data_IF_097796461106
#
_entry.id   IF_097796461106
#
_cell.length_a   1.000
_cell.length_b   1.000
_cell.length_c   1.000
_cell.angle_alpha   90.00
_cell.angle_beta   90.00
_cell.angle_gamma   90.00
#
_symmetry.space_group_name_H-M   'P 1'
#
loop_
_entity.id
_entity.type
_entity.pdbx_description
1 polymer ?
#
# COMPACT_ATOMS: atom_id res chain seq x y z
N UNK A 1 13.07 -29.45 6.65
CA UNK A 1 11.84 -30.34 5.73
C UNK A 1 12.28 -32.07 6.32
N UNK A 2 11.56 -32.84 6.75
CA UNK A 2 11.40 -34.02 7.00
C UNK A 2 12.24 -34.97 5.70
N UNK A 3 13.75 -35.52 5.46
CA UNK A 3 13.67 -36.15 4.43
C UNK A 3 12.51 -37.64 3.87
N UNK A 4 11.53 -37.10 3.28
CA UNK A 4 10.62 -37.97 2.46
C UNK A 4 11.25 -38.70 1.74
N UNK A 5 11.44 -40.27 1.94
CA UNK A 5 12.29 -41.30 0.91
C UNK A 5 12.17 -40.97 -0.67
N UNK A 6 10.94 -40.05 -1.35
CA UNK A 6 10.58 -40.31 -2.96
C UNK A 6 10.32 -38.97 -3.13
N UNK A 7 11.18 -38.17 -2.58
CA UNK A 7 10.86 -36.67 -3.02
C UNK A 7 12.38 -35.55 -2.53
N UNK A 8 12.99 -35.15 -3.82
CA UNK A 8 14.56 -34.42 -3.51
C UNK A 8 14.11 -33.37 -4.20
N UNK A 9 14.24 -31.96 -3.01
CA UNK A 9 13.38 -30.12 -3.54
C UNK A 9 14.93 -29.72 -4.54
N UNK A 10 13.87 -29.74 -5.76
CA UNK A 10 14.30 -28.80 -6.82
C UNK A 10 14.82 -27.12 -6.46
N UNK A 11 15.42 -26.70 -7.74
CA UNK A 11 15.85 -25.66 -7.59
C UNK A 11 14.20 -24.35 -7.55
N UNK A 12 13.20 -25.19 -8.25
CA UNK A 12 11.98 -24.73 -9.00
C UNK A 12 11.12 -24.22 -7.06
N UNK A 13 11.43 -25.52 -6.39
CA UNK A 13 10.37 -25.43 -4.90
C UNK A 13 11.41 -24.41 -4.13
N UNK A 14 12.81 -24.54 -3.79
CA UNK A 14 13.28 -23.87 -3.20
C UNK A 14 12.82 -22.14 -3.77
N UNK A 15 13.22 -21.64 -4.72
CA UNK A 15 12.71 -20.62 -5.57
C UNK A 15 11.51 -20.11 -4.86
N UNK A 16 11.11 -20.54 -4.69
CA UNK A 16 8.86 -20.22 -4.68
C UNK A 16 9.40 -20.43 -2.87
N UNK A 17 9.87 -20.89 -2.64
CA UNK A 17 9.65 -20.95 -0.71
C UNK A 17 10.39 -19.65 -0.36
N UNK A 18 11.48 -19.61 -0.68
CA UNK A 18 12.46 -18.10 -0.56
C UNK A 18 11.89 -16.84 -1.16
N UNK A 19 10.94 -16.91 -2.46
CA UNK A 19 10.44 -15.77 -2.38
C UNK A 19 8.85 -15.55 -1.99
N UNK A 20 8.37 -16.73 -1.55
CA UNK A 20 7.30 -16.78 -0.57
C UNK A 20 7.40 -16.09 0.98
N UNK A 21 8.76 -16.38 1.61
CA UNK A 21 9.31 -16.23 2.44
C UNK A 21 9.59 -15.20 3.04
N UNK A 22 10.33 -14.16 1.58
CA UNK A 22 10.73 -13.20 1.49
C UNK A 22 9.39 -11.99 1.17
N UNK A 23 8.29 -12.17 0.74
CA UNK A 23 6.83 -11.50 0.51
C UNK A 23 6.06 -11.25 1.85
N UNK A 24 6.66 -12.34 2.82
CA UNK A 24 6.04 -12.48 4.50
C UNK A 24 6.95 -11.62 5.17
N UNK A 25 8.21 -10.98 4.62
CA UNK A 25 9.51 -10.41 5.50
C UNK A 25 10.12 -11.13 6.53
N UNK A 26 9.72 -12.62 6.28
CA UNK A 26 10.80 -13.57 7.40
C UNK A 26 11.93 -13.83 6.36
N UNK A 27 13.02 -13.13 6.18
CA UNK A 27 14.35 -12.84 5.63
C UNK A 27 15.41 -14.08 6.55
N UNK A 28 15.19 -14.26 7.66
CA UNK A 28 15.87 -15.62 8.10
C UNK A 28 15.45 -16.80 7.84
N UNK A 29 14.34 -16.91 7.39
CA UNK A 29 13.87 -18.24 7.29
C UNK A 29 13.93 -18.29 5.72
N UNK A 30 13.96 -17.61 4.46
CA UNK A 30 14.47 -17.99 3.34
C UNK A 30 15.64 -17.80 3.37
N UNK A 31 16.94 -17.23 4.35
CA UNK A 31 18.08 -17.67 3.97
C UNK A 31 18.69 -18.95 4.99
N UNK A 32 17.90 -19.46 6.10
CA UNK A 32 17.86 -20.63 6.45
C UNK A 32 17.58 -21.91 4.88
N UNK A 33 16.38 -21.54 4.70
CA UNK A 33 16.29 -21.74 3.31
C UNK A 33 17.05 -22.41 2.09
N UNK A 34 17.76 -21.48 1.64
CA UNK A 34 19.13 -21.27 0.80
C UNK A 34 19.92 -21.99 1.04
N UNK A 35 20.69 -21.80 2.69
CA UNK A 35 21.44 -22.95 3.55
C UNK A 35 21.47 -24.23 3.64
N UNK A 36 19.91 -24.66 3.52
CA UNK A 36 19.67 -26.12 3.13
C UNK A 36 19.45 -26.51 1.90
N UNK A 37 19.08 -26.09 1.06
CA UNK A 37 19.12 -26.46 -0.45
C UNK A 37 20.99 -26.58 -0.76
N UNK A 38 21.90 -25.84 -0.34
CA UNK A 38 23.25 -25.98 -0.26
C UNK A 38 23.97 -27.24 0.37
N UNK A 39 23.40 -27.12 1.61
CA UNK A 39 23.76 -28.72 2.41
C UNK A 39 22.97 -29.57 1.99
N UNK A 40 21.79 -29.66 1.48
CA UNK A 40 21.44 -30.89 0.32
C UNK A 40 22.08 -31.26 -0.84
N UNK A 41 22.96 -30.36 -1.28
CA UNK A 41 24.15 -31.12 -2.30
C UNK A 41 23.45 -30.16 -3.95
N UNK A 42 22.32 -29.66 -3.97
CA UNK A 42 21.24 -28.85 -4.84
C UNK A 42 21.76 -27.56 -4.74
N UNK A 43 22.34 -27.41 -6.40
CA UNK A 43 23.49 -26.23 -6.67
C UNK A 43 22.44 -25.01 -7.23
N UNK A 44 22.69 -23.51 -6.50
CA UNK A 44 21.47 -22.65 -6.74
C UNK A 44 21.67 -22.06 -8.19
N UNK A 45 21.07 -22.06 -8.59
CA UNK A 45 20.62 -21.11 -10.03
C UNK A 45 20.16 -19.82 -10.13
N UNK A 46 20.31 -19.18 -11.69
CA UNK A 46 20.02 -17.64 -11.32
C UNK A 46 18.49 -17.37 -10.81
N UNK A 47 17.21 -18.55 -11.07
CA UNK A 47 15.79 -18.36 -9.96
C UNK A 47 16.13 -18.20 -8.88
N UNK A 48 17.11 -19.37 -8.51
CA UNK A 48 16.94 -19.38 -6.69
C UNK A 48 17.87 -17.98 -6.29
N UNK A 49 18.67 -17.59 -6.81
CA UNK A 49 19.73 -16.01 -6.24
C UNK A 49 18.40 -15.06 -7.03
N UNK A 50 17.74 -14.98 -8.08
CA UNK A 50 16.58 -13.70 -8.28
C UNK A 50 15.60 -13.81 -6.78
N UNK A 51 15.34 -14.90 -6.42
CA UNK A 51 14.16 -14.75 -5.43
C UNK A 51 15.06 -14.61 -4.00
N UNK A 52 16.16 -14.80 -3.81
CA UNK A 52 17.07 -14.05 -2.80
C UNK A 52 17.07 -12.85 -2.77
N UNK A 53 17.70 -12.44 -3.89
CA UNK A 53 17.77 -10.69 -4.07
C UNK A 53 16.48 -10.56 -3.66
N UNK A 54 15.15 -10.50 -4.43
CA UNK A 54 14.16 -10.40 -4.17
C UNK A 54 13.63 -10.67 -2.58
N UNK A 55 14.05 -11.43 -2.03
CA UNK A 55 13.52 -11.59 -0.69
C UNK A 55 14.22 -10.60 0.23
N UNK A 56 15.59 -10.00 -0.14
CA UNK A 56 16.07 -9.42 0.70
C UNK A 56 15.54 -8.45 0.34
N UNK A 57 15.38 -7.48 -0.83
CA UNK A 57 14.55 -6.26 -0.80
C UNK A 57 13.16 -5.96 0.32
N UNK A 58 12.73 -6.87 0.30
CA UNK A 58 11.66 -7.07 1.33
C UNK A 58 11.81 -6.98 3.43
N UNK A 59 12.81 -6.66 3.26
CA UNK A 59 13.39 -6.16 4.46
C UNK A 59 13.02 -4.69 4.83
N UNK A 60 13.22 -4.94 6.12
CA UNK A 60 12.40 -3.77 6.98
C UNK A 60 14.01 -2.44 6.65
N UNK A 61 15.42 -3.38 6.81
CA UNK A 61 16.21 -2.24 6.31
C UNK A 61 16.46 -1.98 4.98
N UNK A 62 16.43 -1.04 4.28
CA UNK A 62 16.25 -0.95 2.80
C UNK A 62 17.89 -0.78 2.36
N UNK A 63 18.73 -0.08 3.32
CA UNK A 63 20.15 0.35 2.49
C UNK A 63 20.93 -0.75 3.06
N UNK A 64 20.60 -1.73 3.85
CA UNK A 64 21.14 -3.13 4.08
C UNK A 64 20.81 -4.09 2.99
N UNK A 65 19.51 -4.27 2.85
CA UNK A 65 18.94 -4.70 1.62
C UNK A 65 19.55 -4.89 0.27
N UNK A 66 19.57 -3.73 -0.15
CA UNK A 66 20.27 -2.99 -1.27
C UNK A 66 22.02 -3.64 -1.37
N UNK A 67 22.48 -3.33 -0.07
CA UNK A 67 23.95 -3.84 0.07
C UNK A 67 24.06 -5.00 -0.56
N UNK A 68 23.38 -5.69 0.32
CA UNK A 68 23.07 -7.66 0.10
C UNK A 68 22.88 -7.86 -1.07
N UNK A 69 21.73 -7.11 -1.69
CA UNK A 69 21.49 -7.27 -3.21
C UNK A 69 22.46 -7.29 -4.41
N UNK A 70 23.18 -6.33 -4.53
CA UNK A 70 24.32 -6.03 -5.06
C UNK A 70 25.32 -6.92 -4.85
N UNK A 71 25.43 -7.61 -3.22
CA UNK A 71 26.73 -8.53 -3.04
C UNK A 71 26.43 -9.84 -3.58
N UNK A 72 25.12 -10.11 -4.08
CA UNK A 72 24.69 -11.60 -4.66
C UNK A 72 24.34 -11.19 -6.26
N UNK A 73 24.30 -10.40 -6.76
CA UNK A 73 24.27 -10.15 -7.95
C UNK A 73 25.74 -9.82 -8.53
N UNK A 74 26.85 -9.51 -7.58
CA UNK A 74 28.30 -9.79 -8.24
C UNK A 74 28.82 -11.30 -7.57
N UNK A 75 28.21 -11.54 -7.00
CA UNK A 75 28.45 -13.19 -6.65
C UNK A 75 28.23 -14.02 -7.99
N UNK A 76 26.58 -13.66 -8.42
CA UNK A 76 26.12 -14.34 -9.55
C UNK A 76 27.25 -14.49 -10.90
N UNK A 77 28.02 -13.44 -10.89
CA UNK A 77 28.71 -12.92 -12.26
C UNK A 77 30.01 -13.58 -12.26
N UNK A 78 30.26 -14.04 -11.44
CA UNK A 78 31.69 -15.16 -11.03
C UNK A 78 31.31 -16.96 -10.92
N UNK A 79 29.75 -16.62 -11.33
CA UNK A 79 29.35 -18.38 -11.58
C UNK A 79 29.20 -18.72 -12.73
N UNK A 80 29.88 -19.17 -13.88
CA UNK A 80 29.40 -19.43 -15.31
C UNK A 80 27.90 -19.83 -15.11
N UNK A 81 27.26 -20.76 -14.54
CA UNK A 81 26.08 -21.53 -14.81
C UNK A 81 24.98 -20.72 -13.97
N UNK A 82 25.51 -19.22 -13.80
CA UNK A 82 24.56 -18.72 -12.85
C UNK A 82 24.68 -17.22 -13.36
N UNK A 83 24.55 -16.54 -14.64
CA UNK A 83 25.38 -15.12 -14.64
C UNK A 83 23.49 -14.69 -14.25
N UNK A 84 23.92 -13.77 -14.41
CA UNK A 84 22.67 -12.60 -14.50
C UNK A 84 21.58 -12.59 -15.43
N UNK A 85 20.49 -12.70 -15.44
CA UNK A 85 19.36 -12.34 -16.70
C UNK A 85 18.67 -11.26 -16.55
N UNK A 86 17.92 -10.33 -17.76
CA UNK A 86 17.19 -9.50 -17.59
C UNK A 86 16.09 -9.27 -16.43
N UNK A 87 15.96 -10.79 -16.38
CA UNK A 87 14.96 -10.79 -14.43
C UNK A 87 15.68 -10.33 -13.35
N UNK A 88 17.13 -10.36 -13.32
CA UNK A 88 18.14 -9.81 -12.41
C UNK A 88 18.13 -8.85 -12.16
N UNK A 89 18.12 -7.97 -13.38
CA UNK A 89 19.00 -6.47 -14.03
C UNK A 89 17.62 -5.90 -13.41
N UNK A 90 16.41 -6.21 -13.85
CA UNK A 90 14.86 -5.50 -13.67
C UNK A 90 14.61 -5.47 -12.18
N UNK A 91 15.11 -6.66 -11.87
CA UNK A 91 14.94 -6.78 -9.79
C UNK A 91 15.41 -5.52 -9.24
N UNK A 92 16.90 -5.18 -9.52
CA UNK A 92 18.10 -4.89 -9.29
C UNK A 92 17.46 -3.11 -9.43
N UNK A 93 17.29 -3.00 -10.95
CA UNK A 93 17.15 -1.61 -11.25
C UNK A 93 15.83 -0.98 -10.85
N UNK A 94 14.80 -1.75 -10.56
CA UNK A 94 13.32 -1.38 -9.90
C UNK A 94 13.81 -0.91 -8.46
N UNK A 95 14.86 -1.81 -7.81
CA UNK A 95 14.84 -1.80 -6.50
C UNK A 95 15.72 -0.52 -6.13
N UNK A 96 16.69 -0.06 -6.61
CA UNK A 96 16.89 0.97 -6.73
C UNK A 96 16.67 2.54 -7.20
N UNK A 97 16.08 2.38 -8.10
CA UNK A 97 15.05 3.24 -8.53
C UNK A 97 14.30 3.84 -7.38
N UNK A 98 13.62 2.71 -6.72
CA UNK A 98 12.07 2.98 -5.48
C UNK A 98 12.99 3.84 -4.16
N UNK A 99 14.41 3.23 -4.48
CA UNK A 99 15.41 3.97 -3.55
C UNK A 99 15.99 5.21 -3.43
N UNK A 100 16.03 5.64 -4.83
CA UNK A 100 16.44 6.91 -5.47
C UNK A 100 17.58 7.11 -5.36
N UNK A 101 18.35 6.09 -5.74
CA UNK A 101 19.93 5.30 -6.01
C UNK A 101 20.10 5.70 -7.28
N UNK A 102 19.94 7.32 -7.86
CA UNK A 102 20.17 7.35 -9.45
C UNK A 102 21.71 6.61 -9.89
N UNK A 103 22.58 7.28 -8.99
CA UNK A 103 23.88 6.97 -9.32
C UNK A 103 24.47 5.10 -9.77
N UNK A 104 23.35 4.46 -8.88
CA UNK A 104 23.72 2.82 -8.81
C UNK A 104 22.68 2.50 -10.05
N UNK A 105 21.53 3.00 -10.11
CA UNK A 105 20.70 2.72 -11.22
C UNK A 105 21.59 2.84 -12.53
N UNK A 106 22.43 3.93 -12.78
CA UNK A 106 23.07 3.92 -13.86
C UNK A 106 24.29 3.30 -14.11
N UNK A 107 24.94 3.08 -13.30
CA UNK A 107 26.02 2.28 -13.23
C UNK A 107 25.23 0.83 -13.60
N UNK A 108 24.09 0.17 -12.99
CA UNK A 108 23.37 -1.26 -13.09
C UNK A 108 23.52 -0.91 -14.94
N UNK A 109 22.59 -0.01 -15.66
CA UNK A 109 22.33 -0.09 -16.99
C UNK A 109 23.92 -0.08 -17.61
N UNK A 110 24.86 0.71 -17.53
CA UNK A 110 25.79 0.43 -18.12
C UNK A 110 26.69 -0.90 -17.97
N UNK A 111 26.12 -1.84 -16.81
CA UNK A 111 26.21 -3.59 -16.67
C UNK A 111 25.81 -3.88 -17.74
N UNK A 112 24.56 -3.24 -17.85
CA UNK A 112 23.49 -4.19 -18.55
C UNK A 112 23.75 -4.37 -20.20
N UNK A 113 23.96 -2.37 -20.47
CA UNK A 113 25.14 -2.24 -21.88
C UNK A 113 26.27 -2.99 -22.19
N UNK A 114 27.05 -3.62 -21.46
CA UNK A 114 28.31 -3.90 -21.89
C UNK A 114 28.23 -6.00 -21.54
N UNK A 115 27.03 -6.34 -20.97
CA UNK A 115 26.37 -7.46 -21.00
C UNK A 115 26.21 -7.82 -21.99
N UNK A 116 25.90 -9.59 -22.08
CA UNK A 116 25.25 -10.28 -23.29
C UNK A 116 23.81 -10.03 -23.40
N UNK A 117 22.73 -10.00 -22.27
CA UNK A 117 21.93 -9.95 -22.25
C UNK A 117 21.41 -8.10 -22.55
N UNK A 118 20.18 -7.81 -23.29
CA UNK A 118 19.51 -7.19 -23.58
C UNK A 118 18.39 -6.39 -22.94
N UNK A 119 18.35 -4.76 -22.79
CA UNK A 119 17.06 -4.26 -21.83
C UNK A 119 15.88 -4.49 -23.00
N UNK A 120 14.60 -4.92 -22.24
CA UNK A 120 13.28 -5.27 -22.58
C UNK A 120 12.61 -3.89 -22.25
N UNK A 121 11.23 -3.92 -22.70
CA UNK A 121 10.45 -2.97 -22.19
C UNK A 121 10.02 -2.82 -20.70
N UNK A 122 9.95 -4.29 -20.22
CA UNK A 122 9.57 -4.25 -18.75
C UNK A 122 10.91 -3.54 -17.88
N UNK A 123 12.09 -3.64 -18.27
CA UNK A 123 13.31 -3.34 -18.34
C UNK A 123 12.88 -1.53 -17.53
N UNK A 124 12.40 -0.88 -18.77
CA UNK A 124 12.20 0.50 -18.57
C UNK A 124 11.20 1.22 -18.35
N UNK A 125 9.69 0.63 -18.40
CA UNK A 125 8.74 0.67 -17.95
C UNK A 125 9.07 0.47 -15.87
N UNK A 126 9.65 -0.48 -15.64
CA UNK A 126 9.79 -0.67 -14.27
C UNK A 126 10.46 0.39 -13.36
N UNK A 127 11.44 1.23 -13.77
CA UNK A 127 12.82 1.90 -13.65
C UNK A 127 11.47 3.38 -13.74
N UNK A 128 10.89 3.27 -14.96
CA UNK A 128 9.92 4.75 -14.98
C UNK A 128 9.12 4.49 -13.88
N UNK A 129 8.32 3.44 -13.68
CA UNK A 129 7.40 3.26 -12.84
C UNK A 129 7.90 3.51 -11.02
N UNK A 130 8.91 2.72 -11.10
CA UNK A 130 9.77 3.53 -9.76
C UNK A 130 10.07 4.77 -9.31
N UNK A 131 11.14 5.39 -10.11
CA UNK A 131 10.99 7.15 -10.29
C UNK A 131 9.79 7.59 -10.25
N UNK A 132 8.63 7.46 -11.20
CA UNK A 132 7.68 7.92 -11.08
C UNK A 132 6.59 8.14 -9.87
N UNK A 133 6.80 6.12 -9.29
CA UNK A 133 6.32 6.51 -7.78
C UNK A 133 6.35 7.60 -6.72
N UNK A 134 8.05 7.45 -7.13
CA UNK A 134 8.51 8.59 -5.77
C UNK A 134 8.79 9.75 -6.15
N UNK A 135 7.89 10.54 -7.64
CA UNK A 135 8.22 11.80 -7.71
C UNK A 135 9.03 12.05 -8.38
N UNK A 136 10.15 11.40 -8.47
CA UNK A 136 11.59 11.79 -9.14
C UNK A 136 11.42 12.10 -10.88
N UNK A 137 10.19 12.72 -11.13
CA UNK A 137 10.50 13.51 -12.43
C UNK A 137 11.47 13.41 -13.66
N UNK A 138 12.94 14.00 -13.37
CA UNK A 138 13.50 14.09 -13.91
C UNK A 138 14.67 13.21 -14.69
N UNK A 139 14.26 12.27 -13.22
CA UNK A 139 15.14 10.85 -13.59
C UNK A 139 14.15 10.04 -14.34
N UNK A 140 13.18 10.12 -13.90
CA UNK A 140 11.79 9.65 -14.94
C UNK A 140 12.28 9.57 -16.52
N UNK A 141 12.41 10.69 -16.59
CA UNK A 141 12.15 11.43 -17.94
C UNK A 141 13.30 11.22 -18.42
N UNK A 142 14.52 11.29 -17.91
CA UNK A 142 16.01 10.91 -18.72
C UNK A 142 16.01 8.93 -18.88
N UNK A 143 15.08 8.32 -18.84
CA UNK A 143 14.85 7.20 -18.80
C UNK A 143 14.61 7.12 -20.23
N UNK A 144 13.34 7.67 -20.95
CA UNK A 144 12.65 7.97 -22.10
C UNK A 144 13.56 7.91 -23.48
N UNK A 145 14.88 8.91 -23.39
CA UNK A 145 15.86 8.52 -24.20
C UNK A 145 16.59 7.69 -24.36
N UNK A 146 16.90 6.80 -23.38
CA UNK A 146 17.44 5.72 -23.69
C UNK A 146 16.60 4.73 -23.41
N UNK A 147 15.45 4.74 -23.52
CA UNK A 147 14.58 3.21 -24.34
C UNK A 147 14.60 3.52 -26.01
N UNK A 148 14.68 4.94 -26.10
CA UNK A 148 14.40 5.29 -27.78
C UNK A 148 15.83 4.74 -28.37
N UNK A 149 16.82 5.09 -27.45
CA UNK A 149 17.97 4.47 -28.28
C UNK A 149 18.10 3.27 -28.15
N UNK A 150 17.65 2.58 -28.11
CA UNK A 150 17.76 1.18 -27.92
C UNK A 150 16.96 0.54 -28.45
N UNK A 151 16.25 0.99 -29.41
CA UNK A 151 15.49 0.94 -30.28
C UNK A 151 13.49 0.14 -29.68
N UNK A 152 13.70 0.34 -28.29
CA UNK A 152 12.50 -0.15 -27.36
C UNK A 152 11.47 1.28 -27.56
N UNK A 153 10.25 0.65 -28.35
CA UNK A 153 8.97 1.56 -28.08
C UNK A 153 8.18 1.91 -27.33
N UNK A 154 7.85 2.62 -26.48
CA UNK A 154 6.72 2.84 -25.45
C UNK A 154 5.33 2.04 -26.26
N UNK A 155 4.89 1.24 -24.90
CA UNK A 155 3.67 0.86 -25.01
C UNK A 155 2.66 1.62 -24.22
N UNK A 156 1.26 1.07 -24.29
CA UNK A 156 0.67 1.30 -23.72
C UNK A 156 0.41 2.00 -21.94
N UNK A 157 1.63 0.55 -21.70
CA UNK A 157 1.79 0.27 -20.13
C UNK A 157 2.85 1.96 -19.67
N UNK A 158 3.83 2.17 -20.91
CA UNK A 158 4.35 3.23 -20.88
C UNK A 158 3.90 4.77 -20.63
N UNK A 159 3.15 5.05 -21.36
CA UNK A 159 1.90 5.91 -21.57
C UNK A 159 1.49 6.29 -20.16
N UNK A 160 0.86 4.80 -19.86
CA UNK A 160 -0.07 4.70 -18.54
C UNK A 160 0.90 5.50 -17.60
N UNK A 161 1.78 4.54 -16.90
CA UNK A 161 3.12 5.01 -15.91
C UNK A 161 3.12 6.53 -16.06
N UNK A 162 3.65 6.69 -17.37
CA UNK A 162 3.46 8.72 -17.50
C UNK A 162 2.92 9.27 -17.33
N UNK A 163 1.54 9.11 -17.76
CA UNK A 163 0.36 10.19 -17.17
C UNK A 163 0.06 9.57 -15.92
N UNK A 164 0.03 8.65 -15.30
CA UNK A 164 -0.15 8.46 -13.61
C UNK A 164 0.81 9.41 -12.89
N UNK A 165 2.31 9.30 -13.42
CA UNK A 165 3.28 10.01 -12.55
C UNK A 165 3.02 11.86 -13.12
N UNK A 166 2.47 11.92 -14.01
CA UNK A 166 2.73 13.11 -13.65
C UNK A 166 1.69 14.18 -13.45
N UNK A 167 0.65 12.77 -13.53
CA UNK A 167 -0.45 13.29 -12.73
C UNK A 167 -0.52 13.91 -11.27
N UNK A 168 0.20 12.67 -10.23
CA UNK A 168 0.53 12.27 -9.44
C UNK A 168 1.51 13.77 -8.87
N UNK A 169 2.11 14.32 -9.68
CA UNK A 169 3.44 15.58 -9.58
C UNK A 169 2.22 16.70 -9.90
N UNK A 170 1.39 16.70 -10.43
CA UNK A 170 -0.09 17.60 -10.74
C UNK A 170 0.95 18.45 -11.86
N UNK A 171 1.77 17.84 -12.88
CA UNK A 171 2.20 18.63 -14.14
C UNK A 171 1.39 18.42 -15.24
N UNK A 172 0.20 19.03 -15.24
CA UNK A 172 -1.21 18.53 -15.73
C UNK A 172 -0.62 18.73 -17.53
N UNK A 173 0.10 19.68 -17.36
CA UNK A 173 0.54 19.95 -19.15
C UNK A 173 1.07 18.80 -19.86
N UNK A 174 2.03 18.06 -18.75
CA UNK A 174 2.86 16.99 -19.34
C UNK A 174 2.07 15.84 -19.66
N UNK A 175 1.44 15.84 -18.11
CA UNK A 175 0.08 14.54 -18.53
C UNK A 175 -0.60 14.45 -20.15
N UNK A 176 -1.23 15.62 -19.97
CA UNK A 176 -2.08 16.03 -21.25
C UNK A 176 -1.34 16.03 -22.85
N UNK A 177 -0.55 16.29 -22.52
CA UNK A 177 0.69 16.51 -23.57
C UNK A 177 1.25 14.40 -24.15
N UNK A 178 1.43 14.17 -22.96
CA UNK A 178 1.35 12.33 -23.13
C UNK A 178 0.21 11.52 -23.82
N UNK A 179 -1.28 12.21 -23.29
CA UNK A 179 -2.24 11.96 -23.62
C UNK A 179 -2.57 11.73 -24.45
N UNK A 180 -2.34 13.36 -25.03
CA UNK A 180 -2.51 13.79 -26.89
C UNK A 180 -1.35 12.74 -27.42
N UNK A 181 -0.04 12.59 -27.17
CA UNK A 181 0.75 11.53 -27.85
C UNK A 181 0.42 10.01 -27.78
N UNK A 182 -0.19 9.54 -26.51
CA UNK A 182 -1.24 8.28 -26.57
C UNK A 182 -2.35 7.66 -27.96
N UNK A 183 -2.88 9.29 -28.14
CA UNK A 183 -3.93 9.12 -28.68
C UNK A 183 -3.58 9.25 -30.42
N UNK A 184 -2.31 9.60 -31.08
CA UNK A 184 -1.68 9.55 -32.14
C UNK A 184 -0.66 8.58 -32.18
N UNK A 185 -0.50 7.62 -31.55
CA UNK A 185 0.31 6.50 -31.37
C UNK A 185 -0.73 5.43 -32.23
N UNK A 186 -0.04 4.13 -32.27
CA UNK A 186 -0.83 3.15 -32.30
C UNK A 186 -1.35 2.42 -31.23
N UNK A 187 -0.53 2.70 -30.27
CA UNK A 187 -1.03 2.13 -28.86
C UNK A 187 -2.43 2.80 -28.43
N UNK A 188 -3.85 2.42 -28.21
CA UNK A 188 -4.96 2.83 -27.84
C UNK A 188 -5.16 3.37 -26.10
N UNK A 189 -5.56 4.43 -26.12
CA UNK A 189 -5.85 4.15 -24.54
C UNK A 189 -6.46 3.15 -23.52
N UNK A 190 -6.78 3.14 -23.20
CA UNK A 190 -7.48 1.89 -22.20
C UNK A 190 -8.24 2.45 -20.95
N UNK A 191 -9.13 1.71 -20.11
CA UNK A 191 -9.76 1.99 -18.87
C UNK A 191 -8.99 2.15 -18.00
N UNK A 192 -7.41 2.05 -17.32
CA UNK A 192 -6.62 2.64 -16.80
C UNK A 192 -6.06 4.17 -17.17
N UNK A 193 -6.21 4.25 -18.13
CA UNK A 193 -5.00 5.69 -18.80
C UNK A 193 -5.89 6.38 -18.75
N UNK A 194 -7.79 6.19 -18.36
CA UNK A 194 -8.82 7.37 -18.31
C UNK A 194 -8.99 7.74 -16.52
N UNK A 195 -9.11 6.42 -16.13
CA UNK A 195 -8.70 6.24 -14.32
C UNK A 195 -7.89 7.12 -14.04
N UNK A 196 -6.91 7.17 -14.70
CA UNK A 196 -5.50 7.76 -13.97
C UNK A 196 -5.55 9.03 -13.53
N UNK A 197 -6.30 9.54 -15.07
CA UNK A 197 -6.55 11.32 -15.78
C UNK A 197 -7.53 11.34 -14.31
N UNK A 198 -9.09 10.71 -14.41
CA UNK A 198 -9.86 11.44 -13.53
C UNK A 198 -9.36 11.29 -12.16
N UNK A 199 -8.81 10.54 -11.70
CA UNK A 199 -8.53 10.21 -10.35
C UNK A 199 -7.16 11.23 -9.93
N UNK A 200 -6.78 11.46 -11.13
CA UNK A 200 -5.27 12.36 -10.29
C UNK A 200 -6.01 14.48 -10.28
N UNK A 201 -6.65 13.90 -11.36
CA UNK A 201 -7.66 15.22 -11.60
C UNK A 201 -8.75 15.69 -10.56
N UNK A 202 -9.27 14.83 -9.90
CA UNK A 202 -9.94 14.78 -9.21
C UNK A 202 -9.22 14.66 -7.90
N UNK A 203 -8.15 14.50 -7.36
CA UNK A 203 -7.18 14.62 -5.92
C UNK A 203 -6.70 15.98 -6.03
N UNK A 204 -6.71 16.81 -7.32
CA UNK A 204 -6.42 18.49 -7.40
C UNK A 204 -7.61 19.38 -7.54
N UNK A 205 -8.86 18.41 -7.19
CA UNK A 205 -10.08 19.11 -7.47
C UNK A 205 -10.32 19.33 -8.69
N UNK A 206 -9.98 19.19 -9.61
CA UNK A 206 -10.35 19.83 -11.03
C UNK A 206 -11.11 19.04 -11.44
N UNK A 207 -12.42 19.63 -10.79
CA UNK A 207 -13.81 18.56 -11.41
C UNK A 207 -14.21 18.51 -13.00
N UNK A 208 -14.00 19.96 -13.66
CA UNK A 208 -14.50 20.01 -14.77
C UNK A 208 -13.40 18.92 -15.45
N UNK A 209 -12.33 19.14 -15.31
CA UNK A 209 -11.06 18.61 -16.21
C UNK A 209 -11.40 17.33 -16.09
N UNK A 210 -11.54 16.52 -14.86
CA UNK A 210 -11.99 15.10 -14.73
C UNK A 210 -13.21 14.66 -15.64
N UNK A 211 -14.52 15.28 -15.45
CA UNK A 211 -15.36 15.22 -16.39
C UNK A 211 -15.71 15.33 -18.39
N UNK A 212 -14.99 16.25 -17.71
CA UNK A 212 -14.47 16.44 -19.63
C UNK A 212 -13.53 14.85 -20.14
N UNK A 213 -12.55 14.11 -19.11
CA UNK A 213 -12.21 12.83 -19.93
C UNK A 213 -13.22 12.30 -19.82
N UNK A 214 -13.78 11.98 -18.44
CA UNK A 214 -15.30 10.88 -18.89
C UNK A 214 -16.10 11.06 -19.84
N UNK A 215 -15.81 12.32 -20.44
CA UNK A 215 -16.91 12.74 -21.83
C UNK A 215 -16.43 12.42 -22.63
N UNK A 216 -15.04 12.48 -22.73
CA UNK A 216 -13.86 11.97 -24.06
C UNK A 216 -13.58 10.11 -24.26
N UNK A 217 -14.04 9.82 -22.47
CA UNK A 217 -13.73 8.23 -22.75
C UNK A 217 -15.16 7.65 -23.23
N UNK A 218 -16.12 8.50 -22.94
CA UNK A 218 -17.70 7.62 -23.63
C UNK A 218 -17.61 7.85 -25.24
N UNK A 219 -17.06 9.52 -25.87
CA UNK A 219 -16.70 9.68 -27.15
C UNK A 219 -16.25 8.69 -27.97
N UNK A 220 -14.83 8.11 -27.33
CA UNK A 220 -14.33 7.00 -27.65
C UNK A 220 -14.58 5.85 -27.64
N UNK A 221 -15.95 5.40 -27.20
CA UNK A 221 -17.17 4.35 -27.33
C UNK A 221 -16.69 3.67 -26.14
N UNK A 222 -15.42 3.77 -24.68
CA UNK A 222 -15.12 3.23 -23.69
C UNK A 222 -16.49 3.69 -22.49
N UNK A 223 -17.90 2.99 -22.24
CA UNK A 223 -18.29 2.64 -21.27
C UNK A 223 -17.31 3.18 -20.12
N UNK A 224 -17.91 3.00 -19.04
CA UNK A 224 -17.66 2.98 -17.74
C UNK A 224 -17.79 2.10 -17.02
N UNK A 225 -16.00 1.34 -16.82
CA UNK A 225 -16.30 0.04 -16.09
C UNK A 225 -16.81 0.29 -14.10
N UNK A 226 -16.49 -1.00 -14.07
CA UNK A 226 -16.74 -0.44 -12.41
C UNK A 226 -15.25 0.48 -11.43
N UNK A 227 -14.17 -0.24 -11.93
CA UNK A 227 -13.10 0.68 -11.62
C UNK A 227 -13.11 1.97 -11.79
N UNK A 228 -13.86 2.67 -13.10
CA UNK A 228 -14.02 3.55 -13.78
C UNK A 228 -15.19 4.44 -12.59
N UNK A 229 -16.09 3.70 -12.24
CA UNK A 229 -17.10 4.20 -10.92
C UNK A 229 -16.87 4.85 -9.32
N UNK A 230 -15.62 3.21 -9.27
CA UNK A 230 -14.88 3.86 -8.39
C UNK A 230 -14.26 5.17 -8.21
N UNK A 231 -13.53 5.00 -9.26
CA UNK A 231 -12.63 6.37 -9.48
C UNK A 231 -13.63 7.57 -9.22
N UNK A 232 -14.80 8.04 -9.91
CA UNK A 232 -15.63 8.46 -10.22
C UNK A 232 -15.71 9.12 -8.67
N UNK A 233 -16.53 8.35 -7.69
CA UNK A 233 -16.93 8.48 -6.77
C UNK A 233 -16.21 8.99 -6.16
N UNK A 234 -14.87 8.74 -6.07
CA UNK A 234 -13.38 9.36 -5.13
C UNK A 234 -13.34 11.12 -5.66
N UNK A 235 -13.10 11.12 -7.23
CA UNK A 235 -13.21 11.81 -7.90
C UNK A 235 -14.22 13.76 -7.24
N UNK A 236 -15.44 12.92 -7.28
CA UNK A 236 -16.26 13.70 -6.59
C UNK A 236 -16.25 14.13 -5.21
N UNK A 237 -15.81 12.86 -4.06
CA UNK A 237 -15.60 13.38 -2.95
C UNK A 237 -14.22 14.15 -2.45
N UNK A 238 -13.39 14.23 -3.70
CA UNK A 238 -12.43 15.23 -3.23
C UNK A 238 -12.48 16.61 -4.42
N UNK A 239 -13.82 16.55 -5.05
CA UNK A 239 -14.34 17.70 -5.41
C UNK A 239 -15.65 18.41 -4.49
N UNK A 240 -15.76 17.73 -3.30
CA UNK A 240 -16.63 18.25 -2.37
C UNK A 240 -18.05 17.66 -2.72
N UNK A 241 -18.31 16.62 -3.63
CA UNK A 241 -19.23 16.17 -4.22
C UNK A 241 -20.13 15.33 -4.21
N UNK A 242 -20.58 15.47 -2.95
CA UNK A 242 -20.80 13.76 -2.26
C UNK A 242 -22.03 13.51 -2.58
N UNK A 243 -22.66 14.00 -2.92
CA UNK A 243 -24.64 13.81 -3.36
C UNK A 243 -23.95 12.91 -4.93
N UNK A 244 -23.19 13.28 -5.43
CA UNK A 244 -23.34 13.14 -6.90
C UNK A 244 -22.23 11.64 -6.47
N UNK A 245 -21.31 11.81 -5.99
CA UNK A 245 -20.62 10.30 -5.58
C UNK A 245 -21.74 9.19 -4.56
N UNK A 246 -22.69 9.32 -4.04
CA UNK A 246 -23.70 8.38 -3.59
C UNK A 246 -24.74 8.55 -4.54
N UNK A 247 -25.03 8.69 -5.44
CA UNK A 247 -25.57 8.60 -6.50
C UNK A 247 -25.20 7.34 -7.11
N UNK A 248 -24.19 7.52 -7.92
CA UNK A 248 -23.00 6.75 -8.79
C UNK A 248 -22.70 5.44 -7.81
N UNK A 249 -22.56 5.93 -6.60
CA UNK A 249 -22.31 4.53 -5.66
C UNK A 249 -23.84 3.47 -5.29
N UNK A 250 -25.06 4.68 -5.51
CA UNK A 250 -26.39 3.54 -5.68
C UNK A 250 -26.43 3.15 -6.75
N UNK A 251 -26.40 3.64 -8.08
CA UNK A 251 -26.57 2.76 -9.14
C UNK A 251 -25.86 1.40 -9.54
N UNK A 252 -23.92 1.80 -9.04
CA UNK A 252 -23.38 0.76 -8.80
C UNK A 252 -24.26 -0.37 -8.36
N UNK A 253 -24.36 0.01 -6.84
CA UNK A 253 -25.14 -1.28 -6.20
C UNK A 253 -26.41 -1.89 -6.79
N UNK A 254 -27.22 -1.08 -7.33
CA UNK A 254 -28.62 -1.52 -8.10
C UNK A 254 -27.97 -2.54 -9.43
N UNK A 255 -27.45 -2.22 -10.29
CA UNK A 255 -26.72 -2.59 -11.09
C UNK A 255 -25.95 -4.13 -10.92
N UNK A 256 -25.41 -4.72 -10.07
CA UNK A 256 -24.49 -5.44 -9.75
C UNK A 256 -25.54 -6.50 -8.84
N UNK A 257 -26.62 -6.17 -8.14
CA UNK A 257 -27.75 -7.10 -7.05
C UNK A 257 -26.58 -7.63 -6.17
N UNK A 258 -25.52 -6.88 -5.39
CA UNK A 258 -24.38 -7.29 -4.53
C UNK A 258 -23.91 -6.11 -4.60
N UNK A 259 -23.17 -6.02 -2.92
CA UNK A 259 -22.25 -4.41 -2.45
C UNK A 259 -21.08 -5.30 -3.12
N UNK A 260 -20.16 -4.70 -3.63
CA UNK A 260 -18.52 -5.36 -3.93
C UNK A 260 -18.20 -3.84 -2.32
N UNK A 261 -16.84 -5.02 -1.97
CA UNK A 261 -16.28 -4.05 -0.55
C UNK A 261 -15.38 -3.40 -0.99
N UNK A 262 -14.81 -2.96 -2.12
CA UNK A 262 -14.16 -2.15 -2.38
C UNK A 262 -14.89 -0.97 -2.87
N UNK A 263 -15.73 -0.76 -4.15
CA UNK A 263 -16.74 0.36 -3.98
C UNK A 263 -17.57 0.78 -2.48
N UNK A 264 -17.79 0.00 -1.60
CA UNK A 264 -18.13 0.30 -0.61
C UNK A 264 -17.12 1.19 0.27
N UNK A 265 -15.39 1.17 0.39
CA UNK A 265 -14.73 1.14 1.09
C UNK A 265 -14.83 3.03 0.28
N UNK A 266 -14.55 3.01 -1.18
CA UNK A 266 -14.70 4.53 -1.66
C UNK A 266 -15.64 5.22 -1.15
N UNK A 267 -17.15 4.33 -1.24
CA UNK A 267 -17.80 5.34 -0.39
C UNK A 267 -17.92 5.52 0.58
N UNK A 268 -17.27 5.08 1.77
CA UNK A 268 -17.04 5.48 2.96
C UNK A 268 -15.60 6.05 3.24
N UNK A 269 -15.01 5.78 2.72
CA UNK A 269 -13.88 6.97 2.28
C UNK A 269 -14.09 8.24 1.80
N UNK A 270 -15.40 8.77 1.19
CA UNK A 270 -15.84 9.86 0.46
C UNK A 270 -16.94 10.44 1.59
N UNK A 271 -17.30 9.92 2.50
CA UNK A 271 -17.85 10.54 3.22
C UNK A 271 -16.57 10.91 4.55
N UNK A 272 -16.36 9.91 4.65
CA UNK A 272 -15.17 10.41 5.71
C UNK A 272 -14.16 11.51 5.45
N UNK A 273 -13.52 11.50 4.31
CA UNK A 273 -13.11 13.23 3.80
C UNK A 273 -13.80 13.95 3.61
N UNK A 274 -15.07 14.04 3.85
CA UNK A 274 -15.98 15.59 3.42
C UNK A 274 -16.14 15.27 5.35
N UNK A 275 -15.66 14.87 6.05
CA UNK A 275 -16.91 14.90 7.84
C UNK A 275 -18.08 14.58 7.87
N UNK A 276 -18.29 13.76 6.75
CA UNK A 276 -19.87 12.76 7.02
C UNK A 276 -19.86 11.74 7.92
N UNK A 277 -19.50 11.45 8.72
CA UNK A 277 -19.54 10.39 10.12
C UNK A 277 -20.24 9.62 10.18
N UNK A 278 -21.56 10.88 10.48
CA UNK A 278 -22.73 9.82 10.34
C UNK A 278 -23.44 9.11 9.14
N UNK A 279 -23.47 9.87 8.16
CA UNK A 279 -23.36 8.89 6.86
C UNK A 279 -22.56 7.81 6.61
N UNK A 280 -21.59 7.97 7.13
CA UNK A 280 -20.40 6.97 7.04
C UNK A 280 -20.44 5.28 8.01
N UNK A 281 -21.30 5.56 9.23
CA UNK A 281 -21.63 4.85 10.01
C UNK A 281 -22.92 4.39 9.68
N UNK A 282 -24.10 5.03 9.47
CA UNK A 282 -25.44 4.64 8.75
C UNK A 282 -25.20 3.85 7.64
N UNK A 283 -24.44 4.18 6.39
CA UNK A 283 -23.91 3.21 5.62
C UNK A 283 -23.22 2.31 5.84
N UNK A 284 -22.26 1.82 6.63
CA UNK A 284 -22.00 0.24 6.93
C UNK A 284 -22.92 -0.07 8.14
N UNK A 285 -24.38 0.11 8.41
CA UNK A 285 -25.26 -0.21 9.45
C UNK A 285 -25.81 -0.87 8.25
N UNK A 286 -26.33 -0.58 7.68
CA UNK A 286 -27.44 -0.85 6.12
C UNK A 286 -26.55 -2.07 5.30
N UNK A 287 -25.18 -1.24 5.54
CA UNK A 287 -24.50 -3.14 4.70
C UNK A 287 -24.54 -3.89 5.30
N UNK A 288 -24.26 -4.00 7.01
CA UNK A 288 -24.11 -5.04 7.69
C UNK A 288 -25.66 -5.85 7.80
N UNK A 289 -26.74 -5.23 8.01
CA UNK A 289 -28.34 -5.62 7.67
C UNK A 289 -28.04 -6.81 6.37
N UNK A 290 -27.45 -6.06 5.40
CA UNK A 290 -27.93 -6.49 4.10
C UNK A 290 -27.08 -7.64 3.92
N UNK A 291 -25.89 -8.02 5.20
CA UNK A 291 -25.11 -9.34 5.19
C UNK A 291 -23.90 -9.28 4.81
N UNK A 292 -23.07 -8.61 4.27
CA UNK A 292 -22.07 -8.19 3.80
C UNK A 292 -21.30 -7.97 4.55
N UNK A 293 -20.01 -8.54 4.90
CA UNK A 293 -19.11 -8.76 5.82
C UNK A 293 -18.48 -7.54 5.76
N UNK A 294 -17.82 -6.46 6.31
CA UNK A 294 -16.62 -5.47 6.35
C UNK A 294 -15.47 -6.45 6.67
N UNK A 295 -14.34 -5.83 5.98
CA UNK A 295 -13.27 -6.12 5.94
C UNK A 295 -11.95 -5.59 7.28
N UNK A 296 -11.35 -6.29 7.30
CA UNK A 296 -10.56 -5.26 8.36
C UNK A 296 -9.93 -3.87 8.29
N UNK A 297 -9.98 -3.70 6.64
CA UNK A 297 -9.22 -3.09 5.87
C UNK A 297 -10.64 -1.22 5.88
N UNK A 298 -11.73 -1.93 5.81
CA UNK A 298 -13.10 -0.76 6.55
C UNK A 298 -13.21 -0.57 7.40
N UNK A 299 -12.65 -1.42 8.55
CA UNK A 299 -12.72 -1.10 9.56
C UNK A 299 -11.89 -0.19 10.27
N UNK A 300 -10.77 -0.05 9.72
CA UNK A 300 -9.57 0.70 9.54
C UNK A 300 -9.49 2.00 9.01
N UNK A 301 -10.25 2.26 7.93
CA UNK A 301 -10.57 3.12 7.77
C UNK A 301 -11.18 4.28 7.93
N UNK A 302 -12.42 3.48 8.75
CA UNK A 302 -13.24 4.27 10.00
C UNK A 302 -12.69 4.56 11.08
N UNK A 303 -11.82 3.88 11.45
CA UNK A 303 -11.58 3.76 12.76
C UNK A 303 -10.56 5.30 13.04
N UNK A 304 -9.97 5.48 11.75
CA UNK A 304 -8.66 6.41 11.47
C UNK A 304 -9.64 7.82 11.19
N UNK A 305 -10.55 7.71 10.23
CA UNK A 305 -11.30 9.02 10.12
C UNK A 305 -12.24 9.51 11.54
N UNK A 306 -12.89 8.30 12.31
CA UNK A 306 -14.04 8.94 13.38
C UNK A 306 -12.74 9.69 14.23
N UNK A 307 -11.22 9.04 14.67
CA UNK A 307 -10.63 9.22 15.24
C UNK A 307 -9.78 10.93 15.78
N UNK A 308 -9.63 10.84 13.76
CA UNK A 308 -9.37 12.26 13.51
C UNK A 308 -10.38 13.28 13.90
N UNK A 309 -11.52 12.88 13.41
CA UNK A 309 -12.60 13.73 13.84
C UNK A 309 -13.11 13.76 15.56
N UNK A 310 -12.40 12.94 16.08
CA UNK A 310 -12.38 13.13 17.92
C UNK A 310 -13.94 12.72 18.25
N UNK A 311 -14.35 11.87 17.26
CA UNK A 311 -15.95 11.40 17.76
C UNK A 311 -16.05 10.43 17.98
N UNK A 312 -15.76 9.92 19.93
CA UNK A 312 -15.63 9.37 20.69
C UNK A 312 -16.94 8.14 20.77
N UNK A 313 -18.00 8.51 20.27
CA UNK A 313 -19.13 7.82 20.32
C UNK A 313 -19.44 6.86 19.15
N UNK A 314 -18.70 7.33 18.43
CA UNK A 314 -18.59 6.47 17.13
C UNK A 314 -17.28 5.68 16.97
N UNK A 315 -16.32 5.73 17.38
CA UNK A 315 -14.70 4.62 17.54
C UNK A 315 -15.23 3.67 18.66
N UNK A 316 -16.32 4.02 19.82
CA UNK A 316 -16.73 3.05 20.50
C UNK A 316 -17.41 2.10 20.54
N UNK A 317 -18.75 2.68 19.33
CA UNK A 317 -19.71 2.09 18.44
C UNK A 317 -18.70 0.83 17.84
N UNK A 318 -18.10 1.37 16.72
CA UNK A 318 -17.23 0.53 15.99
C UNK A 318 -16.20 -0.40 16.56
N UNK A 319 -15.50 -0.07 17.51
CA UNK A 319 -14.91 -1.15 18.29
C UNK A 319 -15.88 -1.99 18.76
N UNK A 320 -16.51 -1.98 19.37
CA UNK A 320 -17.78 -3.00 19.70
C UNK A 320 -18.43 -4.23 18.51
N UNK A 321 -18.75 -3.17 17.02
CA UNK A 321 -18.99 -3.76 16.14
C UNK A 321 -18.04 -4.81 15.45
N UNK A 322 -17.01 -4.50 15.43
CA UNK A 322 -15.15 -5.09 15.34
C UNK A 322 -15.45 -6.24 15.64
N UNK A 323 -15.52 -6.24 17.46
CA UNK A 323 -15.48 -7.57 18.62
C UNK A 323 -16.44 -8.78 17.99
N UNK A 324 -17.52 -8.10 17.83
CA UNK A 324 -19.08 -8.97 17.84
C UNK A 324 -18.55 -9.95 16.44
N UNK A 325 -17.68 -9.39 15.56
CA UNK A 325 -17.71 -9.67 13.68
C UNK A 325 -15.67 -10.78 14.47
N UNK A 326 -15.32 -10.70 15.57
CA UNK A 326 -14.06 -11.53 15.77
C UNK A 326 -12.87 -10.76 14.87
N UNK A 327 -13.11 -9.65 14.14
CA UNK A 327 -12.12 -8.78 13.57
C UNK A 327 -10.66 -8.32 15.00
N UNK A 328 -9.74 -8.72 14.90
CA UNK A 328 -8.79 -8.55 16.10
C UNK A 328 -7.67 -7.07 15.30
N UNK A 329 -8.04 -6.07 15.77
CA UNK A 329 -7.57 -5.22 15.48
C UNK A 329 -5.98 -5.05 15.65
N UNK A 330 -5.03 -4.62 15.28
CA UNK A 330 -3.50 -4.66 14.80
C UNK A 330 -3.01 -4.05 16.34
N UNK A 331 -2.04 -4.36 16.70
CA UNK A 331 -0.83 -3.58 17.51
C UNK A 331 -0.93 -1.97 17.21
N UNK A 332 -0.33 -1.66 15.98
CA UNK A 332 -0.72 -0.43 15.18
C UNK A 332 -2.15 0.24 15.22
N UNK A 333 -2.88 -0.48 14.92
CA UNK A 333 -4.50 0.32 15.28
C UNK A 333 -4.48 0.98 16.45
N UNK A 334 -4.04 -0.01 17.43
CA UNK A 334 -4.38 0.47 19.04
C UNK A 334 -3.48 1.96 19.98
N UNK A 335 -1.82 1.53 19.14
CA UNK A 335 -1.15 2.59 19.28
C UNK A 335 -1.33 3.99 18.54
N UNK A 336 -1.77 4.59 17.32
CA UNK A 336 -2.67 5.36 16.49
C UNK A 336 -4.03 6.08 17.18
N UNK A 337 -4.48 5.37 18.14
CA UNK A 337 -5.57 5.37 18.98
C UNK A 337 -5.04 6.60 20.02
N UNK A 338 -4.53 5.95 21.33
CA UNK A 338 -3.62 6.17 22.87
C UNK A 338 -2.98 7.82 22.17
N UNK A 339 -2.13 7.73 21.13
CA UNK A 339 -1.60 8.94 21.17
C UNK A 339 -2.47 10.38 20.70
N UNK A 340 -4.16 9.67 20.12
CA UNK A 340 -4.96 10.89 19.90
C UNK A 340 -5.67 11.11 21.03
N UNK A 341 -6.21 10.05 21.90
CA UNK A 341 -6.74 10.07 23.21
C UNK A 341 -5.66 10.72 24.05
N UNK A 342 -4.44 10.44 24.07
CA UNK A 342 -3.02 10.76 24.96
C UNK A 342 -3.16 12.40 24.80
N UNK A 343 -3.38 13.11 23.50
CA UNK A 343 -3.33 14.52 23.38
C UNK A 343 -4.06 15.50 24.33
N UNK A 344 -5.42 14.89 25.05
CA UNK A 344 -6.30 15.77 25.53
C UNK A 344 -6.22 15.43 27.22
N UNK A 345 -5.15 14.80 27.33
CA UNK A 345 -5.11 14.49 28.83
C UNK A 345 -3.89 15.38 29.44
N UNK A 346 -3.34 16.41 28.75
CA UNK A 346 -2.21 17.49 29.65
C UNK A 346 -3.18 18.53 30.30
N UNK A 347 -3.33 18.22 31.69
CA UNK A 347 -3.69 18.91 32.65
C UNK A 347 -2.97 19.78 33.12
N UNK A 348 -3.35 20.87 33.30
CA UNK A 348 -2.23 22.26 33.45
C UNK A 348 -1.76 22.05 34.42
N UNK A 349 -0.51 22.34 34.82
CA UNK A 349 0.37 22.40 35.93
C UNK A 349 0.00 23.16 37.00
N UNK A 350 -0.75 22.97 37.74
CA UNK A 350 -0.64 23.34 39.04
C UNK A 350 0.50 23.47 39.85
N UNK A 351 1.14 24.48 40.02
CA UNK A 351 1.97 24.22 41.03
C UNK A 351 1.69 24.45 42.81
N UNK A 352 2.25 23.73 43.52
CA UNK A 352 2.42 23.77 44.61
C UNK A 352 3.10 23.32 44.86
N UNK A 353 4.27 24.09 46.18
CA UNK A 353 5.33 24.45 46.78
C UNK A 353 5.08 24.08 48.06
N UNK A 354 6.06 23.45 48.37
CA UNK A 354 6.21 23.15 49.98
C UNK A 354 5.19 22.91 50.72
N UNK A 355 6.06 21.76 51.84
CA UNK A 355 6.38 21.75 53.47
C UNK A 355 4.92 21.24 54.38
N UNK A 356 5.07 20.48 55.26
CA UNK A 356 6.01 19.23 55.92
C UNK A 356 5.41 18.45 56.59
N UNK A 357 6.12 17.58 57.44
CA UNK A 357 6.11 16.88 58.44
C UNK A 357 4.90 16.75 59.11
N UNK A 358 4.39 15.68 59.74
CA UNK A 358 4.14 14.92 60.74
C UNK A 358 3.58 13.66 60.77
N UNK A 359 3.63 12.55 61.60
CA UNK A 359 3.59 10.97 61.61
C UNK A 359 3.05 10.78 63.50
N UNK A 360 2.43 9.83 63.56
CA UNK A 360 1.17 9.34 63.61
C UNK A 360 0.29 8.26 65.16
N UNK A 361 -0.45 7.55 65.14
CA UNK A 361 -1.55 7.02 66.15
C UNK A 361 -2.64 7.50 66.36
N UNK A 362 -3.82 7.44 66.61
CA UNK A 362 -3.66 5.61 67.05
C UNK A 362 -5.61 5.43 67.22
N UNK A 363 -6.66 4.00 67.07
CA UNK A 363 -7.71 3.75 67.34
C UNK A 363 -8.60 4.35 67.49
N UNK A 364 -10.03 4.20 67.02
CA UNK A 364 -10.78 2.99 67.54
C UNK A 364 -12.20 2.83 66.19
N UNK A 365 -13.05 1.94 66.45
CA UNK A 365 -14.09 0.86 66.39
C UNK A 365 -15.45 2.57 65.93
N UNK A 366 -16.19 1.06 65.00
CA UNK A 366 -17.62 1.75 65.36
C UNK A 366 -18.59 1.64 63.82
N UNK A 367 -19.11 0.85 63.44
CA UNK A 367 -20.29 0.38 62.49
C UNK A 367 -20.76 1.24 61.42
N UNK A 368 -20.91 0.75 60.09
CA UNK A 368 -21.81 0.18 59.67
C UNK A 368 -22.31 1.66 58.90
N UNK A 369 -22.03 1.55 57.42
CA UNK A 369 -23.46 1.01 56.45
C UNK A 369 -23.03 0.89 54.92
N UNK A 370 -23.74 0.09 54.09
CA UNK A 370 -23.25 -0.74 53.32
C UNK A 370 -23.43 0.18 51.50
N UNK A 371 -22.27 0.56 51.12
CA UNK A 371 -22.55 0.88 49.73
C UNK A 371 -21.69 -0.10 48.32
N UNK A 372 -22.69 -0.91 48.18
CA UNK A 372 -22.07 -1.52 46.80
C UNK A 372 -21.38 -1.09 46.14
N UNK A 373 -20.08 -0.93 46.39
CA UNK A 373 -18.87 -0.27 45.05
C UNK A 373 -19.02 -1.41 44.24
N UNK A 374 -19.24 -0.95 43.18
CA UNK A 374 -19.04 -1.63 41.97
C UNK A 374 -17.80 -1.41 41.47
N UNK A 375 -16.78 -2.09 41.85
CA UNK A 375 -15.22 -1.97 41.18
C UNK A 375 -15.30 -2.50 39.39
N UNK A 376 -14.76 -1.55 38.78
CA UNK A 376 -15.25 -2.28 37.32
C UNK A 376 -14.06 -3.27 37.07
N UNK A 377 -13.93 -4.43 36.23
CA UNK A 377 -13.33 -5.51 36.65
C UNK A 377 -12.56 -5.60 35.47
N UNK A 378 -11.34 -5.48 36.00
CA UNK A 378 -9.58 -5.03 35.52
C UNK A 378 -9.34 -6.33 35.16
N UNK A 379 -9.94 -7.17 33.41
CA UNK A 379 -9.79 -7.61 32.70
C UNK A 379 -9.18 -7.70 31.67
N UNK A 380 -9.17 -6.09 30.74
CA UNK A 380 -9.39 -5.77 29.73
C UNK A 380 -7.04 -5.12 29.38
N UNK A 381 -6.38 -5.65 30.30
CA UNK A 381 -5.19 -5.38 29.95
C UNK A 381 -3.96 -6.02 29.42
N UNK A 382 -4.02 -7.46 29.96
CA UNK A 382 -3.27 -8.38 29.55
C UNK A 382 -3.37 -9.69 28.39
N UNK A 383 -3.48 -9.20 27.66
CA UNK A 383 -2.93 -10.00 26.30
C UNK A 383 -2.08 -8.94 25.33
N UNK A 384 -0.98 -8.59 25.62
CA UNK A 384 -0.01 -8.37 24.79
C UNK A 384 1.45 -8.16 25.02
N UNK A 385 1.78 -9.31 25.52
CA UNK A 385 3.16 -9.54 25.73
C UNK A 385 3.55 -11.47 25.82
N UNK A 386 2.82 -11.73 25.13
CA UNK A 386 4.21 -13.11 24.62
C UNK A 386 4.25 -12.97 22.66
#
# INVERSE_FOLDING_TARGET
MQKQRWYVADNGIYSKLISVMGRKGQIRMAMWLFSQMRNSGCKPDTSVYNSLIGAHLHSRDKSKALAKALGYFEKMKCIERCQPTIVTYNILLRAFAQAGDTKQVDILFKDLDESIVSPDIYTYNGVIDAYGKNGMIKEMESVLPRMKSKQCRPDVITFNILIDSYGRKQTFDKMEQVFKSLLRSKERPTHPTFNSMITNYGKARLREKAESVLGKMEELGFKPNYVTQECLIMMYAHCDCVSRARQIFDELVNSQNKVNLSSLNAMLDAYCMNGLHTEADRLLDTVLQKGVVPSGSTYKLLYKAYTKANDKVLVQKLLKGMNKQGIVPNKKFFLDALEAFGTSERKPRTSSAANTANKPSANSAGDSEAATSIKPNVSVWQVAAT
#
